data_IF_073950860450
#
_entry.id   IF_073950860450
#
_cell.length_a   1.000
_cell.length_b   1.000
_cell.length_c   1.000
_cell.angle_alpha   90.00
_cell.angle_beta   90.00
_cell.angle_gamma   90.00
#
_symmetry.space_group_name_H-M   'P 1'
#
loop_
_entity.id
_entity.type
_entity.pdbx_description
1 polymer ?
#
# COMPACT_ATOMS: atom_id res chain seq x y z
N UNK A 1 -19.19 -11.54 -8.49
CA UNK A 1 -18.66 -11.80 -8.40
C UNK A 1 -18.50 -12.21 -8.97
N UNK A 2 -18.38 -12.28 -9.08
CA UNK A 2 -17.78 -11.84 -8.76
C UNK A 2 -17.57 -11.34 -8.86
N UNK A 3 -17.16 -11.01 -8.49
CA UNK A 3 -16.82 -10.91 -8.24
C UNK A 3 -15.83 -10.39 -8.46
N UNK A 4 -15.75 -9.64 -7.91
CA UNK A 4 -15.12 -9.25 -7.45
C UNK A 4 -14.06 -10.02 -7.26
N UNK A 5 -13.93 -9.79 -7.33
CA UNK A 5 -13.09 -11.27 -7.23
C UNK A 5 -11.70 -10.92 -7.70
N UNK A 6 -11.61 -9.50 -8.61
CA UNK A 6 -10.83 -9.06 -9.12
C UNK A 6 -9.33 -9.25 -8.28
N UNK A 7 -9.08 -9.02 -7.51
CA UNK A 7 -7.95 -8.80 -6.12
C UNK A 7 -8.42 -9.54 -5.16
N UNK A 8 -7.02 -9.87 -4.73
CA UNK A 8 -7.51 -10.87 -3.21
C UNK A 8 -7.70 -10.16 -1.77
N UNK A 9 -8.48 -10.62 -0.71
CA UNK A 9 -8.79 -9.47 0.35
C UNK A 9 -7.99 -9.44 1.17
N UNK A 10 -6.77 -9.93 0.64
CA UNK A 10 -5.34 -9.31 1.50
C UNK A 10 -4.19 -9.64 0.47
N UNK A 11 -2.86 -8.82 0.85
CA UNK A 11 -1.62 -8.70 -0.18
C UNK A 11 -0.99 -9.94 0.10
N UNK A 12 -0.14 -10.75 -0.86
CA UNK A 12 0.44 -11.73 -0.23
C UNK A 12 1.99 -11.08 0.45
N UNK A 13 2.85 -11.95 0.98
CA UNK A 13 4.32 -11.55 1.46
C UNK A 13 4.66 -10.37 2.05
N UNK A 14 4.95 -9.43 1.74
CA UNK A 14 5.39 -8.11 2.54
C UNK A 14 4.09 -7.61 3.15
N UNK A 15 3.35 -7.07 2.36
CA UNK A 15 2.04 -6.46 2.37
C UNK A 15 1.23 -7.51 3.29
N UNK A 16 1.38 -8.53 3.51
CA UNK A 16 0.37 -9.41 4.06
C UNK A 16 1.71 -9.28 5.42
N UNK A 17 2.47 -8.99 5.67
CA UNK A 17 3.46 -9.39 6.74
C UNK A 17 3.17 -7.77 7.70
N UNK A 18 2.94 -6.37 6.81
CA UNK A 18 2.56 -5.34 7.07
C UNK A 18 1.18 -5.02 7.49
N UNK A 19 0.40 -6.38 7.18
CA UNK A 19 -0.46 -5.77 7.84
C UNK A 19 -1.98 -5.14 6.37
N UNK A 20 -1.29 -4.50 5.42
CA UNK A 20 -2.17 -3.94 4.34
C UNK A 20 -3.20 -4.82 3.62
N UNK A 21 -4.52 -3.93 3.56
CA UNK A 21 -5.20 -4.59 3.12
C UNK A 21 -5.93 -3.97 1.72
N UNK A 22 -6.10 -4.05 0.54
CA UNK A 22 -7.11 -3.88 -0.40
C UNK A 22 -8.30 -3.08 -0.05
N UNK A 23 -8.35 -2.00 -0.47
CA UNK A 23 -9.90 -1.89 -0.28
C UNK A 23 -10.69 -1.61 -1.71
N UNK A 24 -9.74 -1.11 -2.88
CA UNK A 24 -10.06 -1.12 -3.87
C UNK A 24 -9.52 -1.08 -5.05
N UNK A 25 -9.48 -1.31 -6.30
CA UNK A 25 -8.50 -1.37 -7.28
C UNK A 25 -9.57 -1.19 -8.95
N UNK A 26 -9.14 0.14 -9.85
CA UNK A 26 -9.48 -0.11 -11.04
C UNK A 26 -9.29 1.15 -11.57
N UNK A 27 -9.53 1.17 -12.83
CA UNK A 27 -9.11 2.50 -13.78
C UNK A 27 -8.07 3.57 -12.90
N UNK A 28 -6.85 2.79 -13.05
CA UNK A 28 -6.10 3.95 -12.55
C UNK A 28 -5.93 4.29 -11.07
N UNK A 29 -6.51 3.59 -10.65
CA UNK A 29 -7.21 3.99 -9.00
C UNK A 29 -6.75 2.77 -8.00
N UNK A 30 -6.13 2.58 -6.62
CA UNK A 30 -5.99 2.04 -5.77
C UNK A 30 -6.60 2.41 -4.09
N UNK A 31 -7.11 2.24 -3.64
CA UNK A 31 -7.36 2.38 -2.22
C UNK A 31 -6.74 0.86 -1.01
N UNK A 32 -5.70 1.56 -0.33
CA UNK A 32 -5.04 0.61 0.46
C UNK A 32 -5.04 0.91 1.92
N UNK A 33 -5.15 0.00 2.55
CA UNK A 33 -5.72 0.82 4.30
C UNK A 33 -4.88 -0.10 5.24
N UNK A 34 -4.32 0.32 6.51
CA UNK A 34 -3.77 -0.23 7.29
C UNK A 34 -3.92 -0.19 8.90
N UNK A 35 -4.55 -0.90 9.84
CA UNK A 35 -4.30 -0.64 10.74
C UNK A 35 -3.34 -0.58 11.83
N UNK A 36 -3.50 0.54 12.31
CA UNK A 36 -1.62 1.06 12.86
C UNK A 36 -1.70 0.17 14.27
N UNK A 37 -0.86 -1.09 14.22
CA UNK A 37 -0.09 -1.67 15.31
C UNK A 37 0.72 -1.40 16.16
N UNK A 38 1.17 -1.85 17.21
CA UNK A 38 2.51 -1.40 17.77
C UNK A 38 3.71 -1.68 17.06
N UNK A 39 3.44 -2.94 16.42
CA UNK A 39 4.50 -3.17 15.35
C UNK A 39 4.84 -2.88 14.50
N UNK A 40 4.29 -1.52 14.32
CA UNK A 40 4.07 0.05 13.15
C UNK A 40 4.97 1.18 13.06
N UNK A 41 5.44 0.94 14.56
CA UNK A 41 5.65 2.22 15.52
C UNK A 41 6.92 2.19 15.53
N UNK A 42 7.82 3.28 14.95
CA UNK A 42 9.05 4.15 15.39
C UNK A 42 9.49 3.99 17.03
N UNK A 43 10.59 4.33 17.32
CA UNK A 43 10.98 4.51 18.74
C UNK A 43 10.08 6.08 19.48
N UNK A 44 9.99 6.51 18.75
CA UNK A 44 9.23 7.71 19.19
C UNK A 44 7.57 6.93 19.99
N UNK A 45 6.99 6.52 19.11
CA UNK A 45 5.53 5.35 19.82
C UNK A 45 4.93 6.43 18.55
N UNK A 46 5.06 6.69 17.40
CA UNK A 46 4.25 7.11 16.22
C UNK A 46 4.43 6.09 15.21
N UNK A 47 3.63 6.29 14.40
CA UNK A 47 3.74 5.14 12.86
C UNK A 47 5.25 5.41 12.34
N UNK A 48 6.03 4.33 12.26
CA UNK A 48 7.41 4.29 11.43
C UNK A 48 6.83 5.20 10.01
N UNK A 49 7.69 6.01 9.34
CA UNK A 49 7.42 6.63 8.00
C UNK A 49 8.36 5.73 6.80
N UNK A 50 8.46 4.37 7.25
CA UNK A 50 8.53 3.45 6.57
C UNK A 50 7.50 2.62 6.20
N UNK A 51 6.69 2.64 7.10
CA UNK A 51 4.65 2.41 6.60
C UNK A 51 4.00 3.02 5.73
N UNK A 52 4.37 4.79 5.90
CA UNK A 52 3.83 5.25 5.26
C UNK A 52 4.07 5.34 3.39
N UNK A 53 5.76 4.62 3.66
CA UNK A 53 6.04 4.38 2.27
C UNK A 53 5.57 3.24 1.27
N UNK A 54 5.36 2.03 2.45
CA UNK A 54 4.79 1.16 1.85
C UNK A 54 3.61 1.28 1.29
N UNK A 55 2.76 2.18 2.47
CA UNK A 55 0.97 2.11 1.68
C UNK A 55 1.37 2.64 0.50
N UNK A 56 1.94 4.10 0.21
CA UNK A 56 2.12 4.40 -1.11
C UNK A 56 2.61 3.79 -2.24
N UNK A 57 3.88 2.97 -2.05
CA UNK A 57 4.04 2.19 -3.12
C UNK A 57 3.06 1.29 -3.28
N UNK A 58 2.58 0.73 -2.49
CA UNK A 58 1.38 -0.75 -2.99
C UNK A 58 0.75 0.24 -3.75
N UNK A 59 -0.25 1.47 -2.84
CA UNK A 59 -1.26 2.00 -3.20
C UNK A 59 -1.02 2.18 -5.29
N UNK A 60 0.16 2.84 -5.20
CA UNK A 60 0.68 3.38 -6.65
C UNK A 60 0.79 2.12 -7.66
N UNK A 61 1.39 1.15 -7.32
CA UNK A 61 1.83 -0.35 -7.78
C UNK A 61 0.30 -0.61 -8.16
N UNK A 62 -0.48 -1.05 -7.19
CA UNK A 62 -1.93 -1.54 -7.69
C UNK A 62 -3.21 -0.53 -8.82
N UNK A 63 -2.51 0.86 -8.52
CA UNK A 63 -3.06 1.94 -9.52
C UNK A 63 -2.65 1.40 -11.14
N UNK A 64 -1.12 1.51 -10.98
CA UNK A 64 -1.04 1.26 -12.32
C UNK A 64 -0.93 -0.31 -12.75
N UNK A 65 -0.85 -1.30 -12.15
CA UNK A 65 -1.58 -2.63 -12.28
C UNK A 65 -2.45 -2.41 -13.21
N UNK A 66 -3.40 -1.78 -12.23
CA UNK A 66 -5.09 -1.89 -12.78
C UNK A 66 -4.67 -1.46 -14.54
N UNK A 67 -4.28 -0.93 -15.13
CA UNK A 67 -3.76 0.06 -16.23
C UNK A 67 -3.05 -1.09 -17.44
N UNK A 68 -2.21 -1.94 -17.10
CA UNK A 68 -1.64 -2.65 -17.48
C UNK A 68 -2.33 -3.67 -18.01
N UNK A 69 -2.00 -4.53 -19.25
CA UNK A 69 -2.34 -5.65 -19.13
C UNK A 69 -1.95 -6.91 -19.04
N UNK A 70 -3.14 -8.30 -18.47
CA UNK A 70 -2.10 -9.82 -17.45
C UNK A 70 -1.31 -9.96 -18.12
N UNK A 71 -0.25 -9.73 -19.01
CA UNK A 71 0.82 -10.11 -19.23
C UNK A 71 2.31 -9.12 -19.06
N UNK A 72 1.68 -7.82 -18.54
CA UNK A 72 2.66 -7.19 -18.18
C UNK A 72 2.75 -7.03 -16.85
N UNK A 73 3.99 -6.25 -15.72
CA UNK A 73 4.23 -6.30 -14.90
C UNK A 73 5.08 -5.34 -14.13
N UNK A 74 4.99 -4.23 -13.13
CA UNK A 74 5.71 -3.35 -13.08
C UNK A 74 6.41 -3.51 -11.62
N UNK A 75 7.68 -2.97 -11.43
CA UNK A 75 8.16 -3.11 -10.14
C UNK A 75 8.57 -1.41 -10.10
N UNK A 76 9.06 -1.23 -9.02
CA UNK A 76 9.20 0.17 -8.48
C UNK A 76 10.69 0.25 -8.45
N UNK A 77 10.90 1.50 -9.34
CA UNK A 77 12.36 1.67 -9.52
C UNK A 77 12.60 2.70 -8.78
N UNK A 78 12.30 3.76 -8.64
CA UNK A 78 12.50 5.15 -7.17
C UNK A 78 11.47 5.28 -6.59
N UNK A 79 11.72 5.84 -5.53
CA UNK A 79 10.09 5.95 -5.16
C UNK A 79 11.05 7.31 -3.80
N UNK A 80 10.38 8.64 -3.83
CA UNK A 80 10.81 9.52 -3.18
C UNK A 80 9.56 10.55 -2.35
N UNK A 81 9.62 9.82 -1.05
CA UNK A 81 8.72 10.45 0.00
C UNK A 81 9.03 11.52 0.98
N UNK A 82 8.54 12.57 0.94
CA UNK A 82 8.97 13.77 1.99
C UNK A 82 7.70 14.25 2.69
N UNK A 83 8.24 13.83 3.85
CA UNK A 83 7.47 13.75 5.35
C UNK A 83 7.43 15.57 5.68
N UNK A 84 6.32 16.19 5.13
CA UNK A 84 6.54 18.04 5.14
C UNK A 84 5.83 18.55 6.68
N UNK A 85 5.00 17.76 7.68
CA UNK A 85 5.09 18.10 8.32
C UNK A 85 5.19 16.95 9.76
N UNK A 86 5.91 17.79 10.89
CA UNK A 86 5.82 16.65 12.37
C UNK A 86 4.32 16.68 12.67
N UNK A 87 3.80 15.56 13.53
CA UNK A 87 2.34 15.16 14.33
C UNK A 87 3.01 15.84 15.44
N UNK A 88 1.80 16.42 15.89
CA UNK A 88 2.43 17.23 17.17
C UNK A 88 1.02 16.28 18.48
N UNK A 89 1.72 15.47 19.22
CA UNK A 89 0.98 15.13 20.15
C UNK A 89 0.58 15.49 21.49
#
# INVERSE_FOLDING_TARGET
MEDDTSFPPTFPGFGHMVGLRPVSIGNGECTVEVTVLRTHLNAGGVAHGGLHATLLDTALGGALLSLVTPKEWCATAEIVVSYLSLIHI
#
